data_IF_229009750864
#
_entry.id   IF_229009750864
#
_cell.length_a   1.000
_cell.length_b   1.000
_cell.length_c   1.000
_cell.angle_alpha   90.00
_cell.angle_beta   90.00
_cell.angle_gamma   90.00
#
_symmetry.space_group_name_H-M   'P 1'
#
loop_
_entity.id
_entity.type
_entity.pdbx_description
1 polymer ?
#
# COMPACT_ATOMS: atom_id res chain seq x y z
N UNK A 1 19.31 3.27 -20.11
CA UNK A 1 18.57 3.71 -19.68
C UNK A 1 17.08 3.05 -19.31
N UNK A 2 17.24 2.98 -17.67
CA UNK A 2 15.74 1.90 -17.16
C UNK A 2 14.62 2.95 -17.06
N UNK A 3 13.57 2.50 -17.84
CA UNK A 3 12.53 2.84 -17.30
C UNK A 3 12.12 3.10 -16.58
N UNK A 4 11.50 4.47 -15.64
CA UNK A 4 11.00 4.64 -14.39
C UNK A 4 10.14 3.56 -13.81
N UNK A 5 9.65 2.92 -12.80
CA UNK A 5 8.80 1.82 -12.63
C UNK A 5 8.43 1.77 -11.21
N UNK A 6 7.09 2.70 -10.99
CA UNK A 6 6.79 3.00 -9.79
C UNK A 6 5.39 3.31 -9.58
N UNK A 7 4.04 2.72 -8.86
CA UNK A 7 3.14 3.10 -8.55
C UNK A 7 2.96 4.49 -7.95
N UNK A 8 2.05 5.49 -8.08
CA UNK A 8 1.59 6.31 -7.57
C UNK A 8 0.79 6.72 -6.53
N UNK A 9 -0.34 6.02 -6.49
CA UNK A 9 -1.73 5.88 -6.49
C UNK A 9 -2.10 3.73 -5.70
N UNK A 10 -2.76 3.70 -5.15
CA UNK A 10 -3.00 2.53 -4.72
C UNK A 10 -4.44 2.54 -4.03
N UNK A 11 -5.27 1.73 -4.64
CA UNK A 11 -6.98 1.40 -4.21
C UNK A 11 -6.73 -0.13 -3.93
N UNK A 12 -7.58 -0.16 -2.33
CA UNK A 12 -7.45 -1.29 -1.56
C UNK A 12 -8.88 -1.40 -1.51
N UNK A 13 -9.27 -2.68 -1.67
CA UNK A 13 -10.52 -3.35 -1.29
C UNK A 13 -10.21 -4.44 -0.26
N UNK A 14 -10.98 -3.89 0.67
CA UNK A 14 -11.42 -5.08 1.68
C UNK A 14 -12.00 -6.42 1.19
N UNK A 15 -12.28 -7.80 1.11
CA UNK A 15 -13.14 -8.34 0.13
C UNK A 15 -12.90 -9.20 1.85
N UNK A 16 -12.91 -9.35 3.10
CA UNK A 16 -12.66 -9.80 4.26
C UNK A 16 -13.86 -9.32 5.30
N UNK A 17 -14.41 -10.43 6.09
CA UNK A 17 -15.71 -9.74 6.69
C UNK A 17 -15.17 -9.26 8.10
N UNK A 18 -13.76 -8.86 8.48
CA UNK A 18 -13.13 -7.65 9.08
C UNK A 18 -12.61 -6.60 8.76
N UNK A 19 -12.41 -5.73 9.35
CA UNK A 19 -11.81 -4.15 9.47
C UNK A 19 -10.39 -4.64 9.24
N UNK A 20 -9.73 -4.15 8.56
CA UNK A 20 -8.36 -4.69 8.32
C UNK A 20 -7.45 -2.70 8.48
N UNK A 21 -6.40 -2.66 8.89
CA UNK A 21 -5.64 -1.38 8.73
C UNK A 21 -4.67 -1.59 7.53
N UNK A 22 -4.84 -0.60 6.60
CA UNK A 22 -3.77 -0.18 5.66
C UNK A 22 -2.81 0.32 5.93
N UNK A 23 -1.46 0.30 5.54
CA UNK A 23 -0.56 1.31 6.37
C UNK A 23 0.43 1.49 5.05
N UNK A 24 0.42 2.09 3.82
CA UNK A 24 1.06 2.67 2.53
C UNK A 24 2.83 3.48 2.92
N UNK A 25 2.99 2.63 2.64
CA UNK A 25 4.91 3.70 2.57
C UNK A 25 4.76 4.07 1.45
N UNK A 26 5.03 5.58 1.11
CA UNK A 26 5.44 6.21 -0.33
C UNK A 26 6.95 6.51 0.40
N UNK A 27 7.70 6.61 -0.70
CA UNK A 27 9.27 7.05 -0.86
C UNK A 27 10.55 6.01 -1.49
N UNK A 28 11.50 6.49 -0.96
CA UNK A 28 12.64 5.63 -1.64
C UNK A 28 13.62 5.16 -0.43
N UNK A 29 14.31 4.49 -0.51
CA UNK A 29 15.47 4.66 0.51
C UNK A 29 16.25 5.71 0.09
N UNK A 30 16.51 5.95 -1.43
CA UNK A 30 17.52 7.16 -2.21
C UNK A 30 16.64 8.43 -1.22
N UNK A 31 15.62 8.86 -2.07
CA UNK A 31 14.97 9.97 -1.35
C UNK A 31 14.84 9.98 0.45
N UNK A 32 15.13 9.08 1.10
CA UNK A 32 15.42 8.98 2.51
C UNK A 32 16.92 9.26 2.62
N UNK A 33 17.57 8.76 2.25
CA UNK A 33 19.00 9.38 2.35
C UNK A 33 19.48 10.98 1.95
N UNK A 34 18.85 11.20 0.85
CA UNK A 34 18.53 13.00 0.47
C UNK A 34 17.81 13.61 1.39
N UNK A 35 17.51 13.42 2.63
CA UNK A 35 16.80 13.58 3.91
C UNK A 35 15.02 13.95 3.73
N UNK A 36 14.62 13.27 2.71
CA UNK A 36 13.13 13.49 2.39
C UNK A 36 12.83 12.52 3.38
N UNK A 37 11.93 12.59 4.09
CA UNK A 37 11.22 11.39 5.24
C UNK A 37 10.12 10.49 4.00
N UNK A 38 9.85 9.10 4.71
CA UNK A 38 8.99 8.20 3.77
C UNK A 38 7.36 8.89 4.24
N UNK A 39 6.78 9.07 3.37
CA UNK A 39 5.63 9.55 3.65
C UNK A 39 4.82 8.05 4.35
N UNK A 40 4.27 8.07 5.25
CA UNK A 40 3.46 6.98 5.72
C UNK A 40 1.78 7.26 5.94
N UNK A 41 0.83 6.45 4.64
CA UNK A 41 -0.37 6.79 5.43
C UNK A 41 -0.90 5.55 5.84
N UNK A 42 -2.01 5.61 6.92
CA UNK A 42 -3.00 5.02 7.25
C UNK A 42 -3.92 4.85 6.73
N UNK A 43 -5.08 3.76 6.70
CA UNK A 43 -6.59 4.06 6.50
C UNK A 43 -6.91 2.23 6.81
N UNK A 44 -8.24 2.81 7.50
CA UNK A 44 -9.25 1.86 8.03
C UNK A 44 -10.24 1.21 6.78
N UNK A 45 -10.16 0.01 6.74
CA UNK A 45 -10.72 -0.20 5.09
C UNK A 45 -12.30 -1.34 6.52
N UNK A 46 -12.98 -0.75 6.49
CA UNK A 46 -14.41 -1.81 6.48
C UNK A 46 -13.89 -2.91 5.62
N UNK A 47 -15.07 -4.07 6.15
CA UNK A 47 -15.29 -5.33 5.91
C UNK A 47 -16.03 -4.70 4.40
N UNK A 48 -15.49 -5.61 3.25
CA UNK A 48 -16.31 -5.71 1.97
C UNK A 48 -16.11 -3.93 1.30
N UNK A 49 -15.81 -3.04 1.86
CA UNK A 49 -15.21 -1.86 1.60
C UNK A 49 -13.84 -1.36 1.06
N UNK A 50 -13.93 -0.53 0.32
CA UNK A 50 -12.48 0.14 -0.87
C UNK A 50 -12.13 1.78 0.27
N UNK A 51 -10.72 1.69 0.06
CA UNK A 51 -10.38 2.53 0.42
C UNK A 51 -9.15 2.86 -0.58
N UNK A 52 -8.86 4.34 -1.11
CA UNK A 52 -7.88 4.90 -2.26
C UNK A 52 -7.33 5.86 -1.36
N UNK A 53 -5.46 5.69 -1.71
CA UNK A 53 -4.60 6.00 -1.05
C UNK A 53 -4.02 7.06 -2.42
N UNK A 54 -4.26 8.63 -2.38
CA UNK A 54 -4.14 8.92 -3.20
C UNK A 54 -2.49 9.23 -3.45
N UNK A 55 -1.89 9.72 -4.75
CA UNK A 55 -0.98 10.21 -5.05
C UNK A 55 -0.10 11.30 -4.41
N UNK A 56 1.37 10.74 -3.61
CA UNK A 56 1.92 11.60 -2.55
C UNK A 56 3.29 12.15 -3.31
N UNK A 57 3.11 13.10 -3.01
CA UNK A 57 4.56 13.99 -3.34
C UNK A 57 5.78 14.42 -2.52
N UNK A 58 6.88 14.81 -3.06
CA UNK A 58 7.85 15.44 -1.79
C UNK A 58 7.79 17.11 -3.01
N UNK A 59 7.66 17.30 -1.52
CA UNK A 59 8.24 19.24 -1.91
C UNK A 59 9.87 19.87 -1.57
N UNK A 60 10.61 19.53 -3.09
CA UNK A 60 12.07 19.36 -3.49
C UNK A 60 12.57 21.13 -3.82
N UNK A 61 11.63 21.89 -3.11
CA UNK A 61 12.22 23.41 -3.27
C UNK A 61 12.30 24.13 -4.18
N UNK A 62 11.35 24.05 -5.37
CA UNK A 62 11.20 24.64 -6.72
C UNK A 62 10.21 23.34 -7.63
N UNK A 63 10.30 22.32 -7.57
CA UNK A 63 9.41 21.72 -8.19
C UNK A 63 8.90 20.09 -6.88
N UNK A 64 8.28 19.13 -7.48
CA UNK A 64 7.71 18.33 -7.07
C UNK A 64 7.71 17.02 -7.60
N UNK A 65 8.38 15.75 -6.54
CA UNK A 65 8.48 14.38 -6.97
C UNK A 65 7.42 13.50 -6.40
N UNK A 66 7.26 12.85 -7.59
CA UNK A 66 6.29 11.31 -6.73
C UNK A 66 6.77 11.04 -5.81
N UNK A 67 6.60 10.61 -4.62
CA UNK A 67 6.31 9.03 -3.84
C UNK A 67 6.16 8.20 -4.33
N UNK A 68 6.88 7.29 -5.10
CA UNK A 68 6.79 6.26 -5.40
C UNK A 68 6.01 4.99 -4.22
N UNK A 69 4.53 4.35 -4.26
CA UNK A 69 4.67 3.85 -3.29
C UNK A 69 5.90 2.03 -3.18
N UNK A 70 6.20 2.06 -1.72
CA UNK A 70 7.22 1.29 -1.81
C UNK A 70 7.06 -0.11 -0.65
N UNK A 71 5.87 0.13 -0.28
CA UNK A 71 5.09 -1.30 0.67
C UNK A 71 3.87 -0.58 1.22
N UNK A 72 2.79 -2.26 1.28
CA UNK A 72 1.77 -1.50 1.69
C UNK A 72 1.71 -3.03 3.13
N UNK A 73 1.56 -2.86 4.11
CA UNK A 73 1.11 -3.33 5.22
C UNK A 73 -0.55 -3.39 5.45
N UNK A 74 -0.98 -4.77 5.88
CA UNK A 74 -1.98 -4.74 5.96
C UNK A 74 -1.95 -5.64 7.14
N UNK A 75 -2.61 -5.36 8.53
CA UNK A 75 -2.78 -5.71 9.85
C UNK A 75 -4.19 -5.76 10.31
N UNK A 76 -4.58 -6.55 11.38
CA UNK A 76 -6.32 -6.15 12.05
C UNK A 76 -6.55 -5.17 12.38
N UNK A 77 -7.47 -4.71 11.90
CA UNK A 77 -7.64 -3.27 12.93
C UNK A 77 -7.86 -3.51 14.41
N UNK A 78 -8.75 -4.99 14.55
CA UNK A 78 -9.53 -5.09 16.00
C UNK A 78 -8.17 -6.42 16.38
N UNK A 79 -7.71 -5.33 17.72
CA UNK A 79 -6.73 -6.38 18.71
C UNK A 79 -6.75 -7.65 19.24
N UNK A 80 -8.52 -7.84 18.84
CA UNK A 80 -8.30 -9.26 19.41
C UNK A 80 -8.31 -10.69 18.03
N UNK A 81 -8.02 -10.11 16.94
CA UNK A 81 -7.16 -10.69 15.85
C UNK A 81 -5.87 -10.76 15.41
N UNK A 82 -5.44 -9.68 16.30
CA UNK A 82 -4.35 -9.63 16.60
C UNK A 82 -3.23 -10.64 17.29
N UNK A 83 -3.08 -11.64 16.44
CA UNK A 83 -2.57 -13.07 17.06
C UNK A 83 -3.29 -14.29 16.01
N UNK A 84 -4.83 -14.36 15.98
CA UNK A 84 -5.50 -15.09 14.65
C UNK A 84 -5.23 -15.32 13.28
N UNK A 85 -4.70 -13.51 13.15
CA UNK A 85 -4.42 -13.02 11.59
C UNK A 85 -3.13 -12.44 11.97
N UNK A 86 -2.08 -12.78 11.08
CA UNK A 86 -0.62 -12.28 10.70
C UNK A 86 -1.27 -11.13 9.82
N UNK A 87 0.15 -10.26 10.13
CA UNK A 87 0.10 -9.27 9.16
C UNK A 87 0.65 -9.65 7.77
N UNK A 88 0.33 -8.61 6.76
CA UNK A 88 0.75 -8.92 5.43
C UNK A 88 1.88 -7.68 5.37
N UNK A 89 2.62 -8.07 4.28
CA UNK A 89 3.38 -7.07 3.39
C UNK A 89 3.50 -7.20 2.35
N UNK A 90 2.84 -6.13 1.52
CA UNK A 90 3.20 -6.23 0.08
C UNK A 90 3.67 -5.47 -0.88
N UNK A 91 4.81 -5.70 -1.23
CA UNK A 91 5.80 -4.87 -2.23
C UNK A 91 5.38 -4.87 -3.43
N UNK A 92 4.43 -3.67 -3.99
CA UNK A 92 4.41 -3.77 -5.57
C UNK A 92 5.42 -4.01 -6.47
N UNK A 93 5.48 -4.84 -7.39
CA UNK A 93 6.42 -5.05 -8.71
C UNK A 93 5.49 -4.38 -9.68
N UNK A 94 6.20 -3.65 -10.57
CA UNK A 94 5.54 -2.99 -11.73
C UNK A 94 6.73 -2.61 -12.49
N UNK A 95 6.15 -3.25 -14.18
CA UNK A 95 6.90 -2.79 -15.17
C UNK A 95 7.33 -1.87 -15.87
N UNK A 96 6.28 -0.79 -15.16
CA UNK A 96 5.77 0.69 -15.79
C UNK A 96 5.51 1.66 -14.62
N UNK A 97 5.44 2.74 -15.29
CA UNK A 97 4.51 3.82 -13.91
C UNK A 97 3.33 3.43 -14.11
N UNK A 98 2.54 2.99 -12.80
CA UNK A 98 1.58 2.83 -12.81
C UNK A 98 0.56 4.26 -12.00
N UNK A 99 -0.36 5.11 -12.50
CA UNK A 99 -1.42 5.68 -11.65
C UNK A 99 -1.62 5.05 -10.60
N UNK A 100 -2.63 3.87 -11.29
CA UNK A 100 -3.25 3.50 -10.00
C UNK A 100 -3.23 1.76 -9.86
N UNK A 101 -2.67 1.46 -8.67
CA UNK A 101 -3.00 0.27 -8.25
C UNK A 101 -3.97 -0.19 -7.41
N UNK A 102 -4.77 -1.22 -8.10
CA UNK A 102 -5.69 -1.76 -7.63
C UNK A 102 -5.47 -2.81 -6.75
N UNK A 103 -5.33 -3.18 -5.95
CA UNK A 103 -5.54 -4.30 -4.90
C UNK A 103 -6.62 -4.68 -4.01
N UNK A 104 -6.71 -6.16 -3.87
CA UNK A 104 -7.56 -7.05 -3.00
C UNK A 104 -6.68 -7.71 -1.49
N UNK A 105 -7.33 -7.03 -0.73
CA UNK A 105 -6.83 -7.69 0.71
C UNK A 105 -8.30 -8.75 0.92
N UNK A 106 -7.47 -10.21 1.04
CA UNK A 106 -8.37 -11.15 0.84
C UNK A 106 -7.40 -12.12 2.39
N UNK A 107 -8.50 -13.07 3.02
CA UNK A 107 -8.05 -13.78 3.91
C UNK A 107 -8.79 -15.30 3.67
N UNK A 108 -7.77 -16.05 3.20
CA UNK A 108 -8.30 -17.53 2.76
C UNK A 108 -8.55 -17.94 4.21
N UNK A 109 -9.73 -19.14 3.88
CA UNK A 109 -10.02 -19.60 5.22
C UNK A 109 -8.86 -20.67 5.74
N UNK A 110 -7.88 -20.80 5.48
CA UNK A 110 -6.87 -21.60 5.84
C UNK A 110 -5.70 -20.69 6.04
N UNK A 111 -5.96 -19.81 5.90
CA UNK A 111 -4.47 -19.02 6.05
C UNK A 111 -4.35 -18.01 7.62
N UNK A 112 -3.17 -18.07 7.88
CA UNK A 112 -3.16 -17.70 9.21
C UNK A 112 -3.12 -15.87 9.45
N UNK A 113 -2.66 -15.27 7.77
CA UNK A 113 -2.20 -14.30 7.19
C UNK A 113 -3.44 -13.40 6.30
N UNK A 114 -3.01 -12.32 6.20
CA UNK A 114 -3.97 -11.41 5.22
C UNK A 114 -2.95 -12.09 3.70
N UNK A 115 -4.14 -12.24 2.86
CA UNK A 115 -2.75 -11.99 1.68
C UNK A 115 -3.64 -10.43 0.26
N UNK A 116 -2.74 -10.01 -0.18
CA UNK A 116 -2.54 -8.86 -0.91
C UNK A 116 -2.50 -8.98 -2.23
N UNK A 117 -3.68 -9.31 -3.52
CA UNK A 117 -3.72 -10.00 -4.88
C UNK A 117 -3.90 -8.20 -6.08
N UNK A 118 -3.14 -8.10 -6.62
CA UNK A 118 -2.97 -6.80 -7.67
C UNK A 118 -4.08 -7.86 -8.20
N UNK A 119 -5.33 -6.92 -8.72
CA UNK A 119 -6.40 -7.21 -9.70
C UNK A 119 -6.40 -6.29 -10.61
N UNK A 120 -5.75 -4.95 -10.55
CA UNK A 120 -5.74 -4.01 -11.62
C UNK A 120 -3.97 -2.91 -12.00
N UNK A 121 -3.87 -2.98 -12.67
CA UNK A 121 -2.91 -1.69 -12.93
C UNK A 121 -3.13 -0.57 -13.95
N UNK A 122 -3.56 0.61 -13.73
CA UNK A 122 -4.01 1.81 -14.10
C UNK A 122 -2.84 2.74 -14.76
#
# INVERSE_FOLDING_TARGET
MIPPRYVKAVSVKNTTSHPVKVTAVFGSDEQAAEGNAKITKNVDVAPHAQAALDEQEYDMGGWTAVAALESLKVEPADAGLQGALGHALFTPTVDTIVGVLHVEIQAPSDANTYHVAVVKQE
#
